data_IF_990417004566
#
_entry.id   IF_990417004566
#
_cell.length_a   1.000
_cell.length_b   1.000
_cell.length_c   1.000
_cell.angle_alpha   90.00
_cell.angle_beta   90.00
_cell.angle_gamma   90.00
#
_symmetry.space_group_name_H-M   'P 1'
#
loop_
_entity.id
_entity.type
_entity.pdbx_description
1 polymer ?
#
# COMPACT_ATOMS: atom_id res chain seq x y z
N UNK A 1 13.20 37.01 17.57
CA UNK A 1 14.25 36.44 18.70
C UNK A 1 13.69 34.81 18.66
N UNK A 2 14.79 34.90 18.48
CA UNK A 2 15.04 33.37 18.57
C UNK A 2 15.07 32.46 19.28
N UNK A 3 14.01 31.13 19.38
CA UNK A 3 14.19 30.36 20.67
C UNK A 3 14.01 29.01 20.03
N UNK A 4 15.25 28.46 20.36
CA UNK A 4 15.89 26.95 20.19
C UNK A 4 15.34 26.37 21.13
N UNK A 5 14.95 24.98 20.94
CA UNK A 5 14.32 24.02 22.12
C UNK A 5 15.66 23.13 22.21
N UNK A 6 16.52 22.60 23.02
CA UNK A 6 16.95 20.80 22.64
C UNK A 6 16.06 19.89 22.93
N UNK A 7 15.72 18.98 22.57
CA UNK A 7 14.78 18.00 23.17
C UNK A 7 16.31 16.67 23.34
N UNK A 8 16.53 16.28 24.31
CA UNK A 8 17.53 15.44 24.59
C UNK A 8 17.18 13.98 23.79
N UNK A 9 18.52 13.50 23.29
CA UNK A 9 18.93 12.74 23.19
C UNK A 9 18.42 11.37 24.24
N UNK A 10 18.15 10.02 24.49
CA UNK A 10 18.28 8.96 24.80
C UNK A 10 18.01 7.47 25.00
N UNK A 11 18.83 6.92 25.05
CA UNK A 11 19.18 5.89 24.73
C UNK A 11 18.25 4.71 25.19
N UNK A 12 18.36 3.23 24.39
CA UNK A 12 18.16 2.39 24.84
C UNK A 12 18.26 1.72 23.40
N UNK A 13 19.21 0.70 22.90
CA UNK A 13 19.75 -0.39 23.46
C UNK A 13 18.98 -1.76 23.61
N UNK A 14 19.50 -2.98 22.67
CA UNK A 14 19.37 -4.34 23.03
C UNK A 14 17.79 -4.86 23.04
N UNK A 15 17.74 -5.46 21.40
CA UNK A 15 17.51 -7.08 21.15
C UNK A 15 18.02 -7.62 20.93
N UNK A 16 19.28 -8.13 21.09
CA UNK A 16 19.81 -9.47 20.40
C UNK A 16 19.98 -10.59 21.88
N UNK A 17 19.65 -11.53 21.23
CA UNK A 17 19.80 -13.19 21.77
C UNK A 17 18.31 -13.29 21.66
N UNK A 18 17.32 -14.45 21.17
CA UNK A 18 16.60 -15.15 21.47
C UNK A 18 15.74 -16.13 19.99
N UNK A 19 16.00 -17.10 19.32
CA UNK A 19 16.60 -18.48 20.03
C UNK A 19 17.03 -18.66 18.76
N UNK A 20 18.16 -20.08 19.43
CA UNK A 20 18.76 -21.23 18.79
C UNK A 20 17.85 -22.35 18.49
N UNK A 21 17.71 -22.98 17.32
CA UNK A 21 17.77 -24.54 17.18
C UNK A 21 17.00 -25.18 17.68
N UNK A 22 15.68 -25.98 16.73
CA UNK A 22 15.70 -26.95 16.74
C UNK A 22 16.13 -27.87 15.98
N UNK A 23 17.22 -28.85 16.25
CA UNK A 23 18.17 -30.26 15.89
C UNK A 23 17.21 -30.69 16.40
N UNK A 24 16.04 -32.12 15.90
CA UNK A 24 15.94 -32.83 16.66
C UNK A 24 15.74 -34.24 15.59
N UNK A 25 16.39 -35.55 15.54
CA UNK A 25 16.84 -36.22 15.06
C UNK A 25 15.63 -37.25 14.47
N UNK A 26 15.66 -38.10 13.63
CA UNK A 26 15.85 -39.03 13.02
C UNK A 26 14.86 -40.36 13.38
N UNK A 27 13.68 -40.80 12.83
CA UNK A 27 13.37 -42.13 12.42
C UNK A 27 13.02 -42.49 11.30
N UNK A 28 14.10 -43.44 10.62
CA UNK A 28 13.87 -44.05 9.65
C UNK A 28 13.31 -45.25 9.40
N UNK A 29 12.32 -45.38 8.41
CA UNK A 29 11.44 -46.61 8.44
C UNK A 29 10.72 -46.10 6.82
N UNK A 30 11.15 -47.33 6.05
CA UNK A 30 11.00 -48.08 5.20
C UNK A 30 10.17 -47.50 3.71
N UNK A 31 10.86 -48.31 2.57
CA UNK A 31 10.72 -48.14 0.99
C UNK A 31 8.72 -48.08 0.25
N UNK A 32 8.17 -47.18 0.00
CA UNK A 32 8.12 -47.28 -1.27
C UNK A 32 8.03 -46.36 -2.68
N UNK A 33 8.06 -46.77 -3.25
CA UNK A 33 8.31 -46.24 -4.38
C UNK A 33 7.48 -45.35 -5.25
N UNK A 34 7.30 -44.52 -5.19
CA UNK A 34 6.34 -43.49 -5.49
C UNK A 34 7.01 -42.46 -6.81
N UNK A 35 6.51 -42.95 -8.23
CA UNK A 35 6.31 -42.38 -9.35
C UNK A 35 6.99 -40.77 -8.75
N UNK A 36 7.77 -39.91 -9.73
CA UNK A 36 7.94 -38.72 -9.52
C UNK A 36 6.50 -38.00 -10.17
N UNK A 37 5.29 -38.10 -9.54
CA UNK A 37 4.37 -36.31 -10.06
C UNK A 37 5.22 -35.47 -9.86
N UNK A 38 5.52 -34.43 -11.11
CA UNK A 38 5.65 -33.52 -11.08
C UNK A 38 5.01 -32.67 -10.17
N UNK A 39 5.79 -31.91 -8.92
CA UNK A 39 5.32 -31.02 -7.98
C UNK A 39 5.42 -29.98 -9.07
N UNK A 40 4.33 -29.49 -9.15
CA UNK A 40 4.01 -28.08 -9.70
C UNK A 40 4.82 -27.13 -9.08
N UNK A 41 5.34 -26.37 -10.08
CA UNK A 41 6.50 -24.98 -9.61
C UNK A 41 5.47 -24.51 -8.32
N UNK A 42 5.30 -24.46 -7.15
CA UNK A 42 5.46 -23.83 -6.49
C UNK A 42 5.95 -22.38 -7.18
N UNK A 43 4.94 -21.82 -7.40
CA UNK A 43 5.17 -20.38 -8.27
C UNK A 43 5.76 -20.00 -6.50
N UNK A 44 7.34 -19.07 -7.02
CA UNK A 44 7.72 -18.87 -6.13
C UNK A 44 7.01 -17.51 -5.29
N UNK A 45 6.76 -18.15 -3.89
CA UNK A 45 5.55 -17.44 -3.35
C UNK A 45 6.04 -15.44 -2.80
N UNK A 46 5.42 -15.22 -3.20
CA UNK A 46 5.82 -13.25 -3.69
C UNK A 46 6.64 -12.98 -2.08
N UNK A 47 7.80 -12.58 -1.71
CA UNK A 47 8.39 -11.82 -0.51
C UNK A 47 7.31 -10.63 -0.54
N UNK A 48 7.21 -10.29 0.78
CA UNK A 48 6.74 -9.21 1.37
C UNK A 48 7.25 -7.92 0.64
N UNK A 49 8.56 -8.05 0.71
CA UNK A 49 9.28 -6.66 0.68
C UNK A 49 8.99 -6.75 -1.47
N UNK A 50 8.84 -7.66 -2.36
CA UNK A 50 8.53 -7.74 -3.38
C UNK A 50 7.11 -7.32 -3.57
N UNK A 51 6.12 -7.58 -2.90
CA UNK A 51 4.82 -7.00 -2.80
C UNK A 51 4.49 -5.53 -2.27
N UNK A 52 5.55 -5.07 -1.63
CA UNK A 52 5.18 -3.77 -1.06
C UNK A 52 6.28 -2.83 -2.52
N UNK A 53 6.79 -3.41 -2.83
CA UNK A 53 8.13 -2.49 -4.04
C UNK A 53 6.81 -2.51 -5.00
N UNK A 54 5.85 -3.59 -5.43
CA UNK A 54 5.04 -3.12 -6.80
C UNK A 54 4.16 -2.19 -6.40
N UNK A 55 3.55 -1.78 -5.07
CA UNK A 55 2.60 -0.85 -4.78
C UNK A 55 3.54 1.04 -4.58
N UNK A 56 4.90 0.65 -4.33
CA UNK A 56 5.63 1.91 -4.54
C UNK A 56 5.55 2.91 -5.43
N UNK A 57 5.69 2.38 -6.34
CA UNK A 57 5.22 3.30 -7.69
C UNK A 57 4.29 4.09 -7.92
N UNK A 58 2.86 3.33 -7.52
CA UNK A 58 2.24 3.68 -7.45
C UNK A 58 1.86 5.20 -6.25
N UNK A 59 2.17 4.72 -5.53
CA UNK A 59 2.20 5.73 -4.19
C UNK A 59 3.18 6.93 -4.15
N UNK A 60 4.32 6.53 -5.00
CA UNK A 60 5.22 7.70 -5.26
C UNK A 60 4.14 9.01 -6.35
N UNK A 61 3.56 8.04 -7.44
CA UNK A 61 2.69 8.97 -8.50
C UNK A 61 1.86 10.15 -7.59
N UNK A 62 0.93 8.93 -6.77
CA UNK A 62 0.30 9.65 -5.42
C UNK A 62 0.49 10.71 -4.75
N UNK A 63 2.08 10.84 -4.23
CA UNK A 63 2.57 12.07 -3.66
C UNK A 63 2.98 12.90 -4.33
N UNK A 64 3.67 12.48 -5.69
CA UNK A 64 3.75 13.29 -6.91
C UNK A 64 2.59 14.40 -7.24
N UNK A 65 1.06 13.92 -7.03
CA UNK A 65 -0.08 14.92 -7.25
C UNK A 65 -0.27 15.29 -6.09
N UNK A 66 0.30 14.98 -5.12
CA UNK A 66 -0.59 15.99 -3.34
C UNK A 66 0.50 17.29 -3.44
N UNK A 67 1.63 17.43 -4.91
CA UNK A 67 2.25 18.90 -4.48
C UNK A 67 1.82 20.03 -4.56
N UNK A 68 1.93 20.80 -4.36
CA UNK A 68 0.92 22.36 -4.07
C UNK A 68 0.89 22.47 -5.96
N UNK A 69 1.54 22.61 -7.06
CA UNK A 69 1.93 22.58 -8.46
C UNK A 69 0.40 22.22 -8.66
N UNK A 70 0.13 20.32 -8.21
CA UNK A 70 -0.90 19.72 -8.67
C UNK A 70 -1.89 20.08 -7.71
N UNK A 71 -1.65 20.60 -6.55
CA UNK A 71 -3.08 20.54 -6.26
C UNK A 71 -3.68 22.08 -6.50
N UNK A 72 -2.65 23.05 -7.17
CA UNK A 72 -3.38 24.39 -7.63
C UNK A 72 -4.50 23.60 -8.68
N UNK A 73 -4.40 22.68 -9.22
CA UNK A 73 -4.73 22.05 -10.51
C UNK A 73 -6.20 21.83 -10.32
N UNK A 74 -6.13 21.18 -9.30
CA UNK A 74 -7.76 20.70 -8.86
C UNK A 74 -8.36 22.11 -8.46
N UNK A 75 -7.84 23.04 -8.47
CA UNK A 75 -9.31 24.70 -8.42
C UNK A 75 -8.95 25.24 -9.66
N UNK A 76 -8.12 25.28 -10.63
CA UNK A 76 -7.93 25.75 -12.48
C UNK A 76 -8.44 24.76 -13.35
N UNK A 77 -8.36 24.10 -13.00
CA UNK A 77 -8.95 22.81 -14.17
C UNK A 77 -8.95 21.27 -12.90
N UNK A 78 -10.32 21.18 -12.64
CA UNK A 78 -10.80 19.96 -11.73
C UNK A 78 -10.91 18.68 -12.98
N UNK A 79 -11.06 18.87 -13.89
CA UNK A 79 -11.13 17.78 -14.71
C UNK A 79 -9.81 16.98 -15.32
N UNK A 80 -8.79 17.99 -15.65
CA UNK A 80 -7.79 17.60 -16.02
C UNK A 80 -6.73 16.65 -14.45
N UNK A 81 -7.22 17.58 -13.24
CA UNK A 81 -6.86 16.83 -12.12
C UNK A 81 -7.01 15.60 -11.90
N UNK A 82 -8.40 15.47 -12.00
CA UNK A 82 -9.30 14.26 -11.33
C UNK A 82 -8.93 13.20 -12.60
N UNK A 83 -8.76 13.13 -14.15
CA UNK A 83 -8.33 12.34 -14.62
C UNK A 83 -6.48 11.43 -14.49
N UNK A 84 -5.62 12.50 -13.95
CA UNK A 84 -4.55 12.57 -13.78
C UNK A 84 -4.41 11.80 -12.10
N UNK A 85 -5.63 11.64 -11.57
CA UNK A 85 -5.76 10.93 -10.53
C UNK A 85 -6.43 9.66 -10.61
N UNK A 86 -7.30 9.59 -11.76
CA UNK A 86 -7.87 7.83 -12.23
C UNK A 86 -6.87 7.77 -12.69
N UNK A 87 -5.64 8.53 -13.25
CA UNK A 87 -4.37 7.28 -13.94
C UNK A 87 -3.38 6.42 -12.96
N UNK A 88 -3.35 7.07 -11.59
CA UNK A 88 -2.65 6.74 -10.75
C UNK A 88 -3.27 5.70 -9.72
N UNK A 89 -4.72 6.08 -9.93
CA UNK A 89 -6.53 4.93 -9.45
C UNK A 89 -5.92 3.68 -10.15
N UNK A 90 -5.66 3.48 -11.49
CA UNK A 90 -5.18 2.39 -12.27
C UNK A 90 -4.09 1.62 -11.81
N UNK A 91 -3.17 2.76 -11.90
CA UNK A 91 -1.68 2.24 -11.74
C UNK A 91 -1.71 1.57 -10.01
N UNK A 92 -2.38 1.86 -9.05
CA UNK A 92 -2.42 1.30 -7.82
C UNK A 92 -3.33 0.26 -7.77
N UNK A 93 -4.37 0.12 -8.75
CA UNK A 93 -5.38 -1.47 -8.91
C UNK A 93 -4.54 -2.45 -9.71
N UNK A 94 -3.48 -2.10 -10.40
CA UNK A 94 -2.67 -3.21 -11.23
C UNK A 94 -1.89 -3.48 -10.64
N UNK A 95 -1.50 -2.53 -9.77
CA UNK A 95 0.18 -2.89 -8.77
C UNK A 95 -0.98 -3.64 -7.41
N UNK A 96 -1.88 -3.69 -6.84
CA UNK A 96 -2.70 -4.23 -6.26
C UNK A 96 -3.12 -5.82 -6.65
N UNK A 97 -3.14 -5.33 -7.74
CA UNK A 97 -3.28 -6.98 -8.10
C UNK A 97 -2.37 -8.04 -8.76
N UNK A 98 -1.33 -7.36 -8.33
CA UNK A 98 0.31 -8.38 -8.84
C UNK A 98 0.59 -8.42 -7.07
N UNK A 99 -0.15 -8.12 -6.43
CA UNK A 99 0.47 -8.73 -4.97
C UNK A 99 -0.70 -9.57 -4.35
N UNK A 100 0.46 -11.20 -4.45
CA UNK A 100 -0.17 -12.19 -3.96
C UNK A 100 -0.05 -12.79 -2.99
N UNK A 101 1.47 -11.82 -1.97
CA UNK A 101 1.69 -12.22 -0.58
C UNK A 101 0.65 -12.20 0.36
N UNK A 102 0.52 -12.67 1.17
CA UNK A 102 -1.05 -13.50 1.97
C UNK A 102 -0.79 -12.22 2.75
N UNK A 103 0.59 -11.18 3.81
CA UNK A 103 0.27 -10.65 4.33
C UNK A 103 0.17 -9.10 3.93
N UNK A 104 0.08 -8.88 2.38
CA UNK A 104 0.39 -7.87 2.26
C UNK A 104 -0.76 -7.45 1.22
N UNK A 105 -1.20 -8.58 1.11
CA UNK A 105 -2.58 -8.47 -0.34
C UNK A 105 -3.99 -7.69 0.29
N UNK A 106 -3.85 -7.47 1.58
CA UNK A 106 -5.20 -6.83 1.96
C UNK A 106 -5.22 -5.40 2.55
N UNK A 107 -4.30 -5.14 2.89
CA UNK A 107 -3.78 -3.76 2.83
C UNK A 107 -3.20 -3.12 1.52
N UNK A 108 -2.95 -3.64 0.52
CA UNK A 108 -2.54 -3.12 -1.26
C UNK A 108 -4.19 -3.47 -1.83
N UNK A 109 -5.05 -4.15 -1.37
CA UNK A 109 -6.62 -3.84 -1.49
C UNK A 109 -7.13 -3.01 -0.75
N UNK A 110 -6.70 -2.46 0.15
CA UNK A 110 -7.55 -1.83 0.98
C UNK A 110 -7.42 -0.33 0.48
N UNK A 111 -6.07 0.02 0.06
CA UNK A 111 -5.36 1.32 -0.41
C UNK A 111 -5.84 1.25 -1.99
N UNK A 112 -5.94 0.62 -2.65
CA UNK A 112 -6.44 0.64 -4.24
C UNK A 112 -7.97 1.26 -3.89
N UNK A 113 -8.58 -0.10 -3.09
CA UNK A 113 -10.30 0.43 -3.10
C UNK A 113 -10.55 1.65 -2.21
N UNK A 114 -9.50 2.64 -1.37
CA UNK A 114 -9.85 3.99 -1.28
C UNK A 114 -9.57 4.63 -2.18
N UNK A 115 -8.57 4.80 -3.10
CA UNK A 115 -8.19 5.62 -4.04
C UNK A 115 -9.40 5.52 -5.15
N UNK A 116 -10.08 4.11 -5.36
CA UNK A 116 -10.95 3.90 -6.69
C UNK A 116 -12.37 4.75 -5.79
N UNK A 117 -12.72 5.00 -4.62
CA UNK A 117 -13.54 5.90 -4.09
C UNK A 117 -13.43 6.94 -4.12
N UNK A 118 -12.44 7.41 -3.49
CA UNK A 118 -12.07 8.99 -3.69
C UNK A 118 -12.31 9.74 -5.13
N UNK A 119 -11.38 9.25 -6.02
CA UNK A 119 -11.33 9.02 -7.36
C UNK A 119 -12.59 9.31 -8.08
N UNK A 120 -13.72 8.15 -7.61
CA UNK A 120 -14.96 8.06 -7.67
C UNK A 120 -15.91 9.39 -7.98
N UNK A 121 -15.31 9.35 -6.40
CA UNK A 121 -16.39 10.73 -5.57
C UNK A 121 -15.93 12.26 -6.26
N UNK A 122 -14.73 12.59 -6.45
CA UNK A 122 -14.10 13.36 -7.15
C UNK A 122 -14.85 13.50 -8.46
N UNK A 123 -15.06 12.40 -9.37
CA UNK A 123 -15.76 12.71 -10.55
C UNK A 123 -16.96 13.62 -10.70
N UNK A 124 -17.53 12.80 -9.92
CA UNK A 124 -18.85 12.99 -9.04
C UNK A 124 -18.86 14.68 -9.51
N UNK A 125 -18.09 14.97 -8.39
CA UNK A 125 -17.98 16.44 -7.75
C UNK A 125 -17.60 17.55 -9.02
N UNK A 126 -16.76 16.85 -10.17
CA UNK A 126 -16.60 17.68 -11.13
C UNK A 126 -17.49 17.86 -12.37
N UNK A 127 -18.63 16.15 -12.31
CA UNK A 127 -19.32 16.08 -13.27
C UNK A 127 -20.50 16.81 -13.23
N UNK A 128 -20.86 16.97 -11.90
CA UNK A 128 -22.43 17.35 -11.33
C UNK A 128 -22.30 18.37 -9.96
N UNK A 129 -21.27 19.69 -9.87
CA UNK A 129 -21.27 19.75 -8.48
C UNK A 129 -22.84 20.28 -7.86
N UNK A 130 -23.38 20.68 -8.68
CA UNK A 130 -24.41 21.22 -8.04
C UNK A 130 -25.61 19.93 -7.00
N UNK A 131 -25.08 18.72 -7.60
CA UNK A 131 -25.66 17.39 -6.93
C UNK A 131 -24.96 17.25 -5.95
N UNK A 132 -23.45 17.59 -5.55
CA UNK A 132 -22.50 16.72 -5.26
C UNK A 132 -22.49 16.64 -3.88
N UNK A 133 -22.21 15.55 -2.72
CA UNK A 133 -22.30 15.85 -1.58
C UNK A 133 -21.27 16.05 -0.66
N UNK A 134 -20.85 17.67 -1.13
CA UNK A 134 -19.41 17.50 -0.38
C UNK A 134 -19.60 17.31 0.86
N UNK A 135 -19.96 17.33 1.82
CA UNK A 135 -19.90 16.84 3.68
C UNK A 135 -18.90 15.26 3.03
N UNK A 136 -19.21 14.88 2.64
CA UNK A 136 -18.27 13.31 2.11
C UNK A 136 -16.65 13.85 1.94
N UNK A 137 -16.43 14.57 1.63
CA UNK A 137 -14.84 14.56 0.91
C UNK A 137 -14.07 14.49 2.05
N UNK A 138 -14.20 15.10 3.35
CA UNK A 138 -13.64 14.74 4.65
C UNK A 138 -13.42 13.43 4.61
N UNK A 139 -14.89 12.64 4.66
CA UNK A 139 -14.63 11.08 4.66
C UNK A 139 -13.71 10.11 3.88
N UNK A 140 -14.38 10.49 2.37
CA UNK A 140 -13.20 9.72 1.67
C UNK A 140 -11.70 10.44 1.28
N UNK A 141 -10.98 11.74 1.73
CA UNK A 141 -10.11 11.71 2.15
C UNK A 141 -9.48 10.84 3.43
N UNK A 142 -10.20 10.96 4.74
CA UNK A 142 -9.40 10.22 5.80
C UNK A 142 -9.54 8.48 5.08
N UNK A 143 -10.40 8.10 4.94
CA UNK A 143 -10.39 6.85 4.00
C UNK A 143 -9.19 6.60 3.43
N UNK A 144 -8.87 7.01 2.23
CA UNK A 144 -7.47 7.43 1.65
C UNK A 144 -6.46 7.60 2.18
N UNK A 145 -6.34 8.00 2.90
CA UNK A 145 -5.50 8.20 4.22
C UNK A 145 -5.12 6.98 5.29
N UNK A 146 -6.29 6.46 5.88
CA UNK A 146 -6.39 5.45 6.41
C UNK A 146 -5.90 3.92 5.71
N UNK A 147 -6.13 3.93 4.56
CA UNK A 147 -6.02 2.64 3.48
C UNK A 147 -4.43 2.63 3.17
N UNK A 148 -3.75 3.93 2.60
CA UNK A 148 -2.47 4.52 2.39
C UNK A 148 -1.53 3.99 3.54
N UNK A 149 -2.33 4.66 5.12
CA UNK A 149 -1.53 4.53 6.17
C UNK A 149 -1.05 2.50 6.65
N UNK A 150 -2.53 2.09 6.32
CA UNK A 150 -2.13 0.54 6.78
C UNK A 150 -1.49 -0.21 5.60
N UNK A 151 -1.34 0.24 4.55
CA UNK A 151 -0.37 -0.01 3.61
C UNK A 151 1.27 0.17 3.76
N UNK A 152 1.38 1.64 4.01
CA UNK A 152 2.76 1.90 4.96
C UNK A 152 3.26 1.09 6.22
N UNK A 153 2.38 0.99 6.91
CA UNK A 153 2.56 -0.11 7.85
C UNK A 153 2.67 -1.51 7.76
N UNK A 154 2.46 -2.08 6.95
CA UNK A 154 2.99 -3.36 6.73
C UNK A 154 4.02 -3.10 5.68
N UNK A 155 4.29 -2.22 4.81
CA UNK A 155 5.58 -2.17 4.03
C UNK A 155 6.76 -1.23 4.28
N UNK A 156 6.19 -0.99 5.89
CA UNK A 156 7.49 0.13 6.40
C UNK A 156 7.87 0.66 5.71
N UNK A 157 7.25 1.68 4.70
CA UNK A 157 7.30 2.75 3.54
C UNK A 157 7.60 4.12 4.52
#
# INVERSE_FOLDING_TARGET
MTATRPIAAASLALFALLLTGCAGASNAGDSAEAKPEAKAEVAADQTPQEACDLMKGSLEELVELSSAENVATLTSDPTTAVAALKTTEASMREAAAKVTNADVVDAANGASGAMTEYTAFLDVVVSDPANADLSKLSEQVTALQTGIAELGEVCSL
#
